data_IF_459633927695
#
_entry.id   IF_459633927695
#
_cell.length_a   1.000
_cell.length_b   1.000
_cell.length_c   1.000
_cell.angle_alpha   90.00
_cell.angle_beta   90.00
_cell.angle_gamma   90.00
#
_symmetry.space_group_name_H-M   'P 1'
#
loop_
_entity.id
_entity.type
_entity.pdbx_description
1 polymer ?
#
# COMPACT_ATOMS: atom_id res chain seq x y z
N UNK A 1 -64.69 29.33 14.89
CA UNK A 1 -63.23 29.44 14.99
C UNK A 1 -62.64 27.58 15.10
N UNK A 2 -62.27 27.54 13.87
CA UNK A 2 -61.39 25.74 13.96
C UNK A 2 -60.28 25.79 14.50
N UNK A 3 -60.33 25.31 15.88
CA UNK A 3 -59.29 24.62 17.06
C UNK A 3 -59.04 23.43 16.10
N UNK A 4 -58.17 23.52 14.87
CA UNK A 4 -57.15 22.59 14.52
C UNK A 4 -56.23 21.98 15.26
N UNK A 5 -56.92 21.21 16.62
CA UNK A 5 -55.43 20.81 17.11
C UNK A 5 -53.74 20.56 17.10
N UNK A 6 -52.72 20.78 17.48
CA UNK A 6 -51.82 20.28 15.86
C UNK A 6 -51.52 18.95 16.22
N UNK A 7 -51.24 18.68 14.58
CA UNK A 7 -51.59 17.15 14.17
C UNK A 7 -50.42 16.44 14.66
N UNK A 8 -49.86 16.01 15.45
CA UNK A 8 -48.67 15.32 16.02
C UNK A 8 -48.35 14.12 15.37
N UNK A 9 -49.47 13.85 14.70
CA UNK A 9 -48.94 12.59 13.27
C UNK A 9 -48.36 12.92 12.26
N UNK A 10 -49.01 13.99 11.53
CA UNK A 10 -48.24 14.44 10.79
C UNK A 10 -46.71 15.42 10.98
N UNK A 11 -46.39 15.86 12.14
CA UNK A 11 -45.32 16.31 12.71
C UNK A 11 -44.19 15.90 12.77
N UNK A 12 -44.76 14.80 13.42
CA UNK A 12 -43.52 13.85 13.12
C UNK A 12 -43.33 12.67 12.40
N UNK A 13 -43.99 13.01 11.31
CA UNK A 13 -43.60 12.20 10.03
C UNK A 13 -42.84 13.13 9.53
N UNK A 14 -43.21 14.49 9.16
CA UNK A 14 -41.85 15.45 8.92
C UNK A 14 -41.08 15.41 8.99
N UNK A 15 -40.95 15.91 10.41
CA UNK A 15 -39.96 15.40 11.45
C UNK A 15 -38.61 14.33 10.80
N UNK A 16 -39.29 13.31 10.84
CA UNK A 16 -38.43 12.19 10.36
C UNK A 16 -37.96 11.92 9.20
N UNK A 17 -39.04 12.53 8.07
CA UNK A 17 -38.82 12.62 6.86
C UNK A 17 -37.42 13.49 6.54
N UNK A 18 -37.54 14.22 7.33
CA UNK A 18 -36.75 15.65 7.13
C UNK A 18 -35.06 15.23 7.92
N UNK A 19 -34.75 14.45 9.19
CA UNK A 19 -33.95 13.94 9.53
C UNK A 19 -33.56 12.92 8.75
N UNK A 20 -34.37 12.19 8.28
CA UNK A 20 -33.91 10.51 7.40
C UNK A 20 -32.60 11.40 5.98
N UNK A 21 -33.60 12.34 5.52
CA UNK A 21 -32.86 13.34 4.35
C UNK A 21 -31.85 14.06 4.70
N UNK A 22 -31.85 14.34 5.83
CA UNK A 22 -30.53 15.61 6.41
C UNK A 22 -29.40 14.43 6.74
N UNK A 23 -30.23 13.36 7.65
CA UNK A 23 -29.05 11.89 7.33
C UNK A 23 -27.80 11.99 5.66
N UNK A 24 -28.49 11.60 5.10
CA UNK A 24 -28.46 10.81 3.92
C UNK A 24 -27.17 12.15 2.87
N UNK A 25 -27.85 13.45 3.37
CA UNK A 25 -26.86 14.13 3.18
C UNK A 25 -25.87 14.85 3.48
N UNK A 26 -25.89 14.69 4.70
CA UNK A 26 -24.44 14.55 5.43
C UNK A 26 -23.35 13.66 5.25
N UNK A 27 -24.06 12.02 5.01
CA UNK A 27 -23.45 10.95 4.84
C UNK A 27 -22.52 11.42 3.32
N UNK A 28 -23.15 11.42 2.47
CA UNK A 28 -23.75 12.09 0.71
C UNK A 28 -22.09 13.16 0.45
N UNK A 29 -22.18 13.71 1.55
CA UNK A 29 -21.31 14.94 1.63
C UNK A 29 -19.87 14.62 2.50
N UNK A 30 -20.02 13.70 3.42
CA UNK A 30 -18.79 13.42 4.22
C UNK A 30 -18.25 12.14 3.33
N UNK A 31 -18.12 11.49 3.01
CA UNK A 31 -17.76 10.45 1.76
C UNK A 31 -16.57 10.80 0.73
N UNK A 32 -17.33 11.16 0.13
CA UNK A 32 -16.34 12.09 -1.27
C UNK A 32 -15.29 12.87 -0.11
N UNK A 33 -15.89 13.92 0.44
CA UNK A 33 -14.87 14.76 1.21
C UNK A 33 -13.55 13.78 2.41
N UNK A 34 -13.90 12.70 2.91
CA UNK A 34 -12.60 12.07 3.33
C UNK A 34 -12.02 11.08 2.17
N UNK A 35 -12.68 10.83 1.25
CA UNK A 35 -12.85 9.59 0.04
C UNK A 35 -11.31 10.92 -0.64
N UNK A 36 -11.67 12.41 -0.66
CA UNK A 36 -10.80 13.24 -1.41
C UNK A 36 -9.11 13.46 -0.91
N UNK A 37 -8.92 12.49 0.63
CA UNK A 37 -7.60 12.22 1.65
C UNK A 37 -7.11 11.17 0.61
N UNK A 38 -7.64 10.60 0.26
CA UNK A 38 -6.72 8.71 -0.76
C UNK A 38 -5.92 9.67 -1.72
N UNK A 39 -4.43 8.75 -1.96
CA UNK A 39 -4.18 8.81 -3.26
C UNK A 39 -5.04 9.08 -3.94
N UNK A 40 -3.88 10.34 -5.27
CA UNK A 40 -4.75 10.80 -5.97
C UNK A 40 -4.65 9.79 -7.57
N UNK A 41 -5.28 9.85 -8.36
CA UNK A 41 -5.34 8.70 -9.83
C UNK A 41 -3.31 8.91 -10.12
N UNK A 42 -2.71 10.20 -10.27
CA UNK A 42 -1.78 10.38 -10.75
C UNK A 42 -0.86 9.89 -9.41
N UNK A 43 -0.95 9.95 -8.29
CA UNK A 43 -0.18 9.28 -7.61
C UNK A 43 -0.30 7.33 -7.15
N UNK A 44 -1.24 7.00 -7.22
CA UNK A 44 -1.46 5.89 -7.90
C UNK A 44 -1.29 4.86 -9.24
N UNK A 45 -1.32 6.02 -10.24
CA UNK A 45 -0.36 5.75 -11.13
C UNK A 45 1.40 5.97 -11.57
N UNK A 46 2.18 6.62 -10.51
CA UNK A 46 3.03 6.57 -10.13
C UNK A 46 3.75 5.77 -9.36
N UNK A 47 2.60 4.75 -8.75
CA UNK A 47 2.86 3.20 -8.01
C UNK A 47 2.49 2.27 -8.83
N UNK A 48 3.01 2.27 -10.51
CA UNK A 48 2.96 1.43 -11.40
C UNK A 48 3.94 0.46 -11.85
N UNK A 49 4.25 -0.83 -12.30
CA UNK A 49 5.28 -1.61 -12.08
C UNK A 49 6.29 -1.41 -12.93
N UNK A 50 6.96 -0.63 -12.49
CA UNK A 50 8.67 -0.67 -13.01
C UNK A 50 9.26 -1.83 -13.98
N UNK A 51 9.82 -1.80 -15.02
CA UNK A 51 10.39 -2.55 -15.60
C UNK A 51 11.90 -2.25 -15.71
N UNK A 52 12.64 -3.41 -14.80
CA UNK A 52 14.12 -3.31 -15.30
C UNK A 52 14.58 -3.80 -15.69
N UNK A 53 15.33 -3.79 -16.54
CA UNK A 53 16.52 -4.88 -17.00
C UNK A 53 17.61 -5.33 -16.29
N UNK A 54 17.95 -6.36 -15.83
CA UNK A 54 18.91 -6.52 -15.28
C UNK A 54 19.36 -7.88 -15.63
N UNK A 55 19.32 -8.09 -17.13
CA UNK A 55 20.79 -8.56 -18.39
C UNK A 55 21.66 -7.59 -18.01
N UNK A 56 22.17 -6.72 -18.23
CA UNK A 56 22.85 -5.50 -18.50
C UNK A 56 24.14 -5.39 -17.10
N UNK A 57 23.49 -6.25 -15.95
CA UNK A 57 24.09 -6.03 -14.69
C UNK A 57 25.43 -7.07 -14.65
N UNK A 58 26.45 -6.62 -14.35
CA UNK A 58 27.85 -7.29 -14.18
C UNK A 58 27.88 -8.10 -13.03
N UNK A 59 28.00 -9.16 -12.77
CA UNK A 59 28.50 -9.54 -11.46
C UNK A 59 29.18 -8.82 -10.68
N UNK A 60 28.97 -8.39 -9.26
CA UNK A 60 29.44 -7.20 -8.29
C UNK A 60 29.05 -6.11 -8.66
N UNK A 61 27.85 -5.91 -9.59
CA UNK A 61 27.69 -4.35 -9.41
C UNK A 61 26.48 -4.35 -8.92
N UNK A 62 26.04 -2.96 -8.68
CA UNK A 62 24.44 -2.88 -8.23
C UNK A 62 24.11 -1.62 -8.91
N UNK A 63 22.73 -1.78 -9.57
CA UNK A 63 22.00 -0.36 -9.92
C UNK A 63 20.87 0.16 -9.02
N UNK A 64 20.59 1.65 -9.51
CA UNK A 64 19.24 1.48 -8.54
C UNK A 64 18.12 2.27 -9.25
N UNK A 65 16.94 1.47 -8.91
CA UNK A 65 15.50 2.15 -9.81
C UNK A 65 14.87 2.83 -8.71
N UNK A 66 14.26 3.80 -9.57
CA UNK A 66 13.23 4.20 -8.22
C UNK A 66 11.82 3.70 -8.91
N UNK A 67 10.81 3.71 -7.62
CA UNK A 67 9.63 2.83 -7.31
C UNK A 67 9.02 3.65 -6.23
N UNK A 68 7.81 4.13 -6.61
CA UNK A 68 7.19 4.87 -6.32
C UNK A 68 7.67 6.28 -4.76
N UNK A 69 8.68 7.20 -5.49
CA UNK A 69 9.81 8.30 -5.18
C UNK A 69 10.56 7.32 -3.95
N UNK A 70 10.94 6.05 -3.96
CA UNK A 70 11.69 5.05 -3.10
C UNK A 70 13.22 4.47 -4.35
N UNK A 71 14.25 4.67 -3.77
CA UNK A 71 14.81 3.97 -4.71
C UNK A 71 15.08 2.64 -4.00
N UNK A 72 14.70 1.67 -5.15
CA UNK A 72 15.06 0.06 -5.22
C UNK A 72 16.70 -0.15 -5.87
N UNK A 73 17.16 -0.58 -4.82
CA UNK A 73 18.34 -1.39 -5.15
C UNK A 73 18.95 -2.95 -5.84
N UNK A 74 19.20 -2.94 -6.65
CA UNK A 74 19.26 -4.31 -7.28
C UNK A 74 20.43 -4.56 -7.43
N UNK A 75 21.09 -5.85 -6.81
CA UNK A 75 22.41 -6.34 -6.59
C UNK A 75 22.75 -7.53 -7.90
N UNK A 76 23.72 -8.01 -8.58
CA UNK A 76 23.94 -8.84 -8.93
C UNK A 76 25.13 -9.39 -8.01
N UNK A 77 24.93 -10.26 -7.14
CA UNK A 77 26.03 -10.80 -6.56
C UNK A 77 26.54 -11.90 -7.43
N UNK A 78 28.11 -12.10 -7.03
CA UNK A 78 29.58 -12.84 -7.20
C UNK A 78 28.92 -14.27 -6.52
N UNK A 79 29.37 -15.14 -6.52
CA UNK A 79 29.68 -16.49 -6.21
C UNK A 79 30.65 -16.62 -4.95
N UNK A 80 31.28 -15.67 -4.36
CA UNK A 80 32.14 -15.45 -3.24
C UNK A 80 30.78 -14.79 -2.43
N UNK A 81 29.83 -14.17 -3.09
CA UNK A 81 29.30 -12.95 -2.23
C UNK A 81 28.80 -14.03 -1.47
N UNK A 82 27.57 -15.41 -2.12
CA UNK A 82 26.68 -15.77 -2.04
C UNK A 82 27.39 -17.31 -1.01
N UNK A 83 28.12 -17.44 -1.05
CA UNK A 83 29.25 -18.74 -0.79
C UNK A 83 29.50 -17.83 0.88
N UNK A 84 29.60 -16.41 0.79
CA UNK A 84 29.70 -16.00 1.97
C UNK A 84 28.65 -16.04 3.41
N UNK A 85 27.61 -15.96 2.80
CA UNK A 85 26.21 -15.52 3.27
C UNK A 85 25.87 -16.42 4.25
N UNK A 86 26.14 -17.71 4.40
CA UNK A 86 25.93 -18.68 5.61
C UNK A 86 27.03 -18.30 6.80
N UNK A 87 27.86 -18.00 6.60
CA UNK A 87 29.09 -17.69 7.39
C UNK A 87 28.72 -16.38 8.72
N UNK A 88 27.92 -15.05 7.77
CA UNK A 88 27.41 -14.03 8.77
C UNK A 88 26.55 -13.80 9.01
N UNK A 89 25.58 -15.45 9.35
CA UNK A 89 24.03 -15.87 9.93
C UNK A 89 23.87 -15.39 11.76
N UNK A 90 25.34 -15.77 12.32
CA UNK A 90 25.13 -15.41 14.28
C UNK A 90 26.12 -14.23 14.02
N UNK A 91 25.99 -13.12 12.84
CA UNK A 91 26.59 -11.67 13.82
C UNK A 91 25.77 -10.95 13.41
N UNK A 92 24.17 -11.33 12.35
CA UNK A 92 23.35 -10.67 12.04
C UNK A 92 22.17 -10.16 13.41
N UNK A 93 21.48 -9.15 13.52
CA UNK A 93 21.06 -8.57 14.35
C UNK A 93 19.73 -9.32 14.19
N UNK A 94 19.38 -9.16 13.11
CA UNK A 94 17.75 -9.77 12.67
C UNK A 94 18.11 -10.88 11.48
N UNK A 95 18.42 -11.85 11.53
CA UNK A 95 19.04 -12.85 10.49
C UNK A 95 17.79 -13.13 9.90
N UNK A 96 16.84 -13.63 10.38
CA UNK A 96 15.34 -14.36 9.64
C UNK A 96 14.79 -13.33 9.02
N UNK A 97 14.60 -12.10 9.43
CA UNK A 97 14.02 -10.73 8.75
C UNK A 97 12.51 -11.09 8.78
N UNK A 98 11.68 -11.84 10.32
CA UNK A 98 10.47 -11.83 10.27
C UNK A 98 9.73 -10.75 9.90
N UNK A 99 9.71 -9.62 10.18
CA UNK A 99 9.07 -8.26 10.05
C UNK A 99 9.46 -7.53 8.37
N UNK A 100 9.97 -8.06 7.71
CA UNK A 100 9.55 -8.20 6.56
C UNK A 100 8.83 -8.78 5.22
N UNK A 101 8.08 -7.79 4.60
CA UNK A 101 7.07 -8.77 3.98
C UNK A 101 7.51 -8.97 2.44
N UNK A 102 7.32 -10.42 2.45
CA UNK A 102 8.22 -10.81 0.84
C UNK A 102 7.64 -11.74 0.52
N UNK A 103 6.83 -11.77 -0.88
CA UNK A 103 6.34 -12.42 -1.77
C UNK A 103 6.23 -13.91 -1.85
N UNK A 104 5.49 -14.86 -1.66
CA UNK A 104 5.75 -16.39 -0.97
C UNK A 104 6.85 -17.06 -2.80
N UNK A 105 6.77 -16.67 -3.64
CA UNK A 105 7.52 -17.08 -4.86
C UNK A 105 9.63 -16.69 -4.38
N UNK A 106 9.32 -16.04 -3.25
CA UNK A 106 10.71 -15.72 -2.88
C UNK A 106 11.14 -16.53 -2.07
N UNK A 107 12.96 -16.62 -1.94
CA UNK A 107 13.57 -18.01 -1.05
C UNK A 107 13.87 -16.87 0.11
N UNK A 108 13.41 -17.22 1.26
CA UNK A 108 12.78 -16.39 2.71
C UNK A 108 14.32 -16.26 2.65
N UNK A 109 15.40 -17.34 2.98
CA UNK A 109 16.70 -17.01 3.38
C UNK A 109 17.87 -16.17 2.60
N UNK A 110 17.68 -15.81 1.14
CA UNK A 110 18.11 -15.26 0.05
C UNK A 110 17.92 -14.19 -0.62
N UNK A 111 16.13 -14.04 0.19
CA UNK A 111 15.36 -13.00 -0.70
C UNK A 111 15.47 -12.78 -1.64
N UNK A 112 15.55 -13.63 -2.93
CA UNK A 112 15.38 -13.47 -4.27
C UNK A 112 15.00 -14.38 -5.01
N UNK A 113 14.26 -14.64 -6.18
CA UNK A 113 14.07 -15.77 -7.12
C UNK A 113 15.22 -16.18 -7.69
N UNK A 114 16.11 -15.64 -8.11
CA UNK A 114 17.46 -15.75 -8.19
C UNK A 114 18.76 -15.72 -7.64
N UNK A 115 19.20 -16.26 -6.80
CA UNK A 115 20.57 -16.24 -5.72
C UNK A 115 21.20 -15.42 -6.58
N UNK A 116 22.02 -15.15 -7.66
CA UNK A 116 22.82 -14.17 -8.20
C UNK A 116 21.99 -12.59 -8.27
N UNK A 117 20.63 -12.47 -8.53
CA UNK A 117 19.88 -11.08 -8.35
C UNK A 117 18.91 -11.20 -6.91
N UNK A 118 19.87 -9.88 -6.21
CA UNK A 118 18.89 -9.66 -5.00
C UNK A 118 18.28 -8.11 -5.32
#
# INVERSE_FOLDING_TARGET
MSNDGVNAGRRRFLVAATSVVGAAGAVGAAVPFVGSWFPSAKAKAAGAPVQVNVGKIDPGQQIIAEWRGKPVFIVHRTKEMLDALPSLEGQLADPDSKASEQPEYVDPKLRSIKPELA
#
